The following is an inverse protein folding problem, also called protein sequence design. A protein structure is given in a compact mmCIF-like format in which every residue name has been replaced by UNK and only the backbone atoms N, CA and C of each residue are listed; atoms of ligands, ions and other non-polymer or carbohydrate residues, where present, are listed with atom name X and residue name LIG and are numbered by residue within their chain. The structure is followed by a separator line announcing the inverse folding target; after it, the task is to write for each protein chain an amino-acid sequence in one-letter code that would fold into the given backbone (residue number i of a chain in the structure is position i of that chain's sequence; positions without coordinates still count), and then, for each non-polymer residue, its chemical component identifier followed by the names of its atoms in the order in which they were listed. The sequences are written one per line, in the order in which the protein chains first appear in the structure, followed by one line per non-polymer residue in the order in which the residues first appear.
data_IF_371513329361
#
_entry.id   IF_371513329361
#
_cell.length_a   1.000
_cell.length_b   1.000
_cell.length_c   1.000
_cell.angle_alpha   90.00
_cell.angle_beta   90.00
_cell.angle_gamma   90.00
#
_symmetry.space_group_name_H-M   'P 1'
#
loop_
_entity.id
_entity.type
_entity.pdbx_description
1 polymer ?
#
# COMPACT_ATOMS: atom_id res chain seq x y z
N UNK A 1 3.35 -32.55 -15.17
CA UNK A 1 4.39 -31.31 -15.03
C UNK A 1 5.69 -31.85 -15.17
N UNK A 2 6.57 -31.17 -16.27
CA UNK A 2 7.73 -31.61 -16.67
C UNK A 2 9.33 -31.50 -15.91
N UNK A 3 9.75 -32.62 -15.52
CA UNK A 3 10.95 -31.48 -14.77
C UNK A 3 11.82 -30.54 -14.98
N UNK A 4 11.79 -30.23 -16.19
CA UNK A 4 12.49 -28.47 -16.90
C UNK A 4 11.25 -27.64 -15.60
N UNK A 5 9.94 -27.81 -15.47
CA UNK A 5 9.10 -26.92 -14.53
C UNK A 5 9.44 -27.09 -13.34
N UNK A 6 10.01 -28.12 -12.66
CA UNK A 6 9.93 -27.72 -11.38
C UNK A 6 11.33 -27.54 -11.19
N UNK A 7 12.67 -27.80 -11.78
CA UNK A 7 14.00 -26.69 -12.10
C UNK A 7 13.86 -25.41 -12.56
N UNK A 8 12.84 -24.86 -12.93
CA UNK A 8 12.94 -23.34 -12.64
C UNK A 8 12.69 -22.78 -11.66
N UNK A 9 11.37 -23.31 -11.46
CA UNK A 9 10.31 -23.11 -10.04
C UNK A 9 11.13 -23.12 -8.57
N UNK A 10 11.96 -23.91 -8.69
CA UNK A 10 12.90 -24.08 -7.53
C UNK A 10 14.06 -23.15 -7.56
N UNK A 11 14.72 -22.29 -8.59
CA UNK A 11 15.46 -21.86 -8.50
C UNK A 11 14.70 -20.06 -8.92
N UNK A 12 13.46 -19.86 -8.71
CA UNK A 12 12.55 -18.45 -9.22
C UNK A 12 11.23 -18.54 -8.01
N UNK A 13 12.10 -17.67 -7.13
CA UNK A 13 10.53 -17.71 -5.96
C UNK A 13 9.55 -16.55 -6.65
N UNK A 14 9.10 -17.64 -7.07
CA UNK A 14 7.64 -16.99 -7.88
C UNK A 14 6.63 -16.89 -7.11
N UNK A 15 6.02 -15.03 -7.32
CA UNK A 15 4.96 -14.87 -6.29
C UNK A 15 3.44 -15.59 -6.18
N UNK A 16 3.00 -16.05 -5.42
CA UNK A 16 1.39 -16.59 -5.34
C UNK A 16 0.63 -15.98 -5.97
N UNK A 17 -0.78 -15.95 -6.05
CA UNK A 17 -2.04 -14.90 -5.97
C UNK A 17 -3.39 -15.95 -5.84
N UNK A 18 -3.90 -14.67 -4.93
CA UNK A 18 -5.39 -15.71 -4.38
C UNK A 18 -6.39 -15.14 -5.05
N UNK A 19 -6.54 -14.04 -5.70
CA UNK A 19 -7.31 -13.01 -6.41
C UNK A 19 -7.38 -11.38 -5.57
N UNK A 20 -6.74 -11.38 -4.69
CA UNK A 20 -6.83 -10.32 -3.46
C UNK A 20 -6.33 -8.64 -4.77
N UNK A 21 -7.08 -7.84 -5.08
CA UNK A 21 -7.15 -6.89 -6.18
C UNK A 21 -5.84 -5.81 -5.50
N UNK A 22 -5.84 -6.23 -4.00
CA UNK A 22 -4.76 -4.68 -3.37
C UNK A 22 -2.96 -5.51 -4.24
N UNK A 23 -3.12 -7.08 -4.20
CA UNK A 23 -1.88 -7.60 -4.24
C UNK A 23 -1.57 -7.82 -5.86
N UNK A 24 -2.53 -7.50 -6.82
CA UNK A 24 -2.07 -8.02 -8.14
C UNK A 24 -1.08 -7.05 -8.81
N UNK A 25 -1.12 -5.88 -8.49
CA UNK A 25 0.01 -4.85 -9.30
C UNK A 25 1.14 -5.39 -8.71
N UNK A 26 1.71 -5.62 -7.78
CA UNK A 26 3.00 -6.34 -7.44
C UNK A 26 3.10 -7.85 -8.03
N UNK A 27 1.81 -8.35 -7.65
CA UNK A 27 2.28 -9.67 -8.09
C UNK A 27 2.54 -9.86 -9.47
N UNK A 28 2.06 -8.99 -10.47
CA UNK A 28 1.62 -9.12 -11.96
C UNK A 28 3.30 -8.46 -12.39
N UNK A 29 3.61 -7.27 -11.67
CA UNK A 29 5.02 -6.66 -12.07
C UNK A 29 6.30 -7.67 -11.82
N UNK A 30 6.05 -8.36 -10.65
CA UNK A 30 6.84 -9.61 -10.01
C UNK A 30 7.10 -10.70 -11.44
N UNK A 31 5.41 -11.36 -11.48
CA UNK A 31 5.69 -12.48 -12.40
C UNK A 31 5.65 -11.94 -14.00
N UNK A 32 5.50 -10.65 -14.66
CA UNK A 32 5.90 -10.07 -15.66
C UNK A 32 7.77 -10.14 -15.85
N UNK A 33 8.38 -9.90 -14.78
CA UNK A 33 9.54 -9.81 -14.72
C UNK A 33 10.63 -11.01 -14.84
N UNK A 34 10.41 -12.13 -13.69
CA UNK A 34 10.55 -13.27 -13.91
C UNK A 34 10.42 -14.21 -14.66
N UNK A 35 9.47 -13.79 -15.54
CA UNK A 35 8.81 -15.12 -16.40
C UNK A 35 8.22 -14.37 -17.82
N UNK A 36 7.52 -13.51 -17.99
CA UNK A 36 6.66 -12.54 -18.76
C UNK A 36 7.72 -12.42 -19.80
N UNK A 37 8.63 -10.78 -19.47
CA UNK A 37 9.72 -10.39 -20.13
C UNK A 37 11.14 -11.78 -20.35
N UNK A 38 11.05 -12.48 -20.15
CA UNK A 38 11.97 -13.66 -20.93
C UNK A 38 11.64 -14.11 -21.96
N UNK A 39 12.74 -13.66 -22.95
CA UNK A 39 12.74 -14.27 -24.44
C UNK A 39 12.93 -15.80 -24.50
N UNK A 40 13.81 -15.99 -23.56
CA UNK A 40 14.26 -17.62 -23.54
C UNK A 40 13.20 -18.45 -23.10
N UNK A 41 12.25 -18.18 -22.40
CA UNK A 41 11.04 -18.91 -21.84
C UNK A 41 10.01 -19.35 -23.30
N UNK A 42 9.01 -20.38 -24.06
CA UNK A 42 8.35 -20.22 -24.76
C UNK A 42 7.00 -20.39 -24.12
N UNK A 43 6.23 -19.82 -24.98
CA UNK A 43 4.60 -19.35 -24.02
C UNK A 43 3.70 -20.70 -23.51
N UNK A 44 4.48 -22.02 -23.94
CA UNK A 44 3.61 -23.00 -22.80
C UNK A 44 4.76 -23.03 -21.85
N UNK A 45 5.81 -22.89 -21.67
CA UNK A 45 6.87 -22.90 -20.33
C UNK A 45 5.73 -21.61 -19.21
N UNK A 46 5.72 -20.46 -20.17
CA UNK A 46 5.24 -19.06 -19.70
C UNK A 46 3.87 -19.73 -18.96
N UNK A 47 3.24 -20.18 -19.38
CA UNK A 47 2.11 -20.43 -19.43
C UNK A 47 1.21 -21.91 -18.18
N UNK A 48 2.27 -22.66 -18.21
CA UNK A 48 2.81 -23.38 -17.11
C UNK A 48 3.05 -22.55 -15.60
N UNK A 49 4.25 -21.86 -15.71
CA UNK A 49 4.49 -21.14 -14.43
C UNK A 49 3.59 -20.04 -14.34
N UNK A 50 2.60 -19.50 -15.19
CA UNK A 50 1.40 -18.56 -14.79
C UNK A 50 0.92 -19.06 -13.88
N UNK A 51 0.19 -20.56 -14.66
CA UNK A 51 -0.94 -21.66 -13.34
C UNK A 51 -0.13 -21.58 -11.96
N UNK A 52 0.84 -21.99 -12.15
CA UNK A 52 1.66 -22.29 -10.78
C UNK A 52 1.82 -21.61 -9.91
N UNK A 53 1.71 -20.29 -10.18
CA UNK A 53 1.48 -19.18 -9.57
C UNK A 53 0.15 -18.67 -8.96
N UNK A 54 -0.78 -19.57 -9.81
CA UNK A 54 -2.10 -18.92 -9.24
C UNK A 54 -2.75 -20.35 -7.92
N UNK A 55 -3.61 -19.56 -6.94
CA UNK A 55 -4.15 -20.49 -6.49
C UNK A 55 -5.34 -19.81 -6.01
N UNK A 56 -6.73 -20.77 -5.59
CA UNK A 56 -7.82 -20.49 -5.29
C UNK A 56 -8.52 -19.77 -6.42
N UNK A 57 -9.37 -18.57 -5.96
CA UNK A 57 -10.34 -18.33 -7.48
C UNK A 57 -9.71 -17.38 -8.58
N UNK A 58 -8.29 -17.04 -8.03
CA UNK A 58 -7.40 -17.02 -9.43
C UNK A 58 -7.22 -18.11 -10.43
N UNK A 59 -6.94 -19.10 -10.00
CA UNK A 59 -6.81 -19.99 -10.35
C UNK A 59 -7.80 -20.72 -11.27
N UNK A 60 -8.83 -20.71 -11.03
CA UNK A 60 -9.74 -21.10 -11.49
C UNK A 60 -10.75 -20.42 -12.74
N UNK A 61 -10.13 -18.66 -12.89
CA UNK A 61 -10.49 -18.35 -14.34
C UNK A 61 -9.63 -18.70 -15.27
N UNK A 62 -8.14 -19.49 -15.54
CA UNK A 62 -7.96 -19.89 -16.28
C UNK A 62 -7.92 -21.47 -16.25
N UNK A 63 -8.68 -22.46 -15.18
CA UNK A 63 -8.51 -23.75 -14.90
C UNK A 63 -8.51 -24.49 -16.60
N UNK A 64 -9.71 -24.13 -17.48
CA UNK A 64 -10.42 -24.35 -18.46
C UNK A 64 -9.55 -24.30 -19.74
N UNK A 65 -8.54 -23.76 -19.55
CA UNK A 65 -7.64 -23.39 -20.38
C UNK A 65 -6.46 -24.40 -20.78
N UNK A 66 -6.01 -25.27 -21.61
CA UNK A 66 -4.41 -26.48 -21.83
C UNK A 66 -3.48 -25.36 -21.88
N UNK A 67 -2.51 -26.18 -21.34
CA UNK A 67 -1.20 -25.52 -21.15
C UNK A 67 -0.51 -25.40 -22.74
N UNK A 68 -0.77 -24.41 -23.53
CA UNK A 68 0.09 -24.55 -24.63
C UNK A 68 0.00 -23.02 -24.87
N UNK A 69 1.03 -22.83 -26.07
CA UNK A 69 1.85 -21.36 -26.07
C UNK A 69 0.76 -20.25 -27.02
N UNK A 70 -0.08 -20.91 -27.64
CA UNK A 70 -1.62 -20.16 -28.36
C UNK A 70 -1.95 -20.10 -27.00
N UNK A 71 -2.43 -20.43 -25.90
CA UNK A 71 -3.58 -19.96 -24.67
C UNK A 71 -2.88 -19.19 -23.74
N UNK A 72 -1.48 -19.05 -23.72
CA UNK A 72 -0.51 -18.03 -22.74
C UNK A 72 -1.52 -16.89 -23.20
N UNK A 73 -1.25 -15.95 -24.40
CA UNK A 73 -1.82 -14.49 -24.47
C UNK A 73 -3.19 -14.28 -23.76
N UNK A 74 -4.42 -15.29 -23.80
CA UNK A 74 -5.40 -15.36 -23.73
C UNK A 74 -5.52 -15.26 -21.75
N UNK A 75 -5.14 -16.52 -21.89
CA UNK A 75 -4.61 -16.56 -19.88
C UNK A 75 -4.30 -15.25 -19.38
N UNK A 76 -3.43 -14.45 -20.20
CA UNK A 76 -2.79 -12.89 -19.37
C UNK A 76 -4.05 -12.55 -19.62
N UNK A 77 -4.65 -12.34 -20.52
CA UNK A 77 -6.19 -11.30 -20.74
C UNK A 77 -6.76 -11.57 -19.87
N UNK A 78 -7.28 -12.50 -19.86
CA UNK A 78 -8.12 -12.99 -18.44
C UNK A 78 -7.94 -12.72 -16.87
N UNK A 79 -6.48 -12.62 -16.67
CA UNK A 79 -5.90 -12.29 -15.34
C UNK A 79 -5.69 -10.82 -15.28
N UNK A 80 -5.44 -10.24 -16.22
CA UNK A 80 -5.35 -8.55 -16.52
C UNK A 80 -6.79 -8.13 -16.03
N UNK A 81 -7.71 -8.65 -16.48
CA UNK A 81 -9.18 -8.44 -15.95
C UNK A 81 -9.43 -8.92 -15.07
N UNK A 82 -8.61 -9.16 -13.85
CA UNK A 82 -8.76 -9.67 -12.33
C UNK A 82 -7.99 -8.08 -11.85
N UNK A 83 -7.68 -7.07 -13.15
CA UNK A 83 -7.08 -6.14 -12.14
C UNK A 83 -8.33 -4.51 -11.93
N UNK A 84 -9.54 -4.98 -11.64
CA UNK A 84 -10.71 -4.62 -11.22
C UNK A 84 -9.88 -3.34 -10.48
N UNK A 85 -10.00 -2.06 -11.43
CA UNK A 85 -9.61 -0.58 -10.61
C UNK A 85 -10.47 -0.27 -10.12
N UNK A 86 -12.24 -0.06 -10.04
CA UNK A 86 -12.92 0.54 -9.84
C UNK A 86 -13.51 -0.97 -8.31
N UNK A 87 -13.15 -1.71 -8.20
CA UNK A 87 -13.43 -2.69 -6.91
C UNK A 87 -12.23 -2.13 -5.93
N UNK A 88 -10.85 -2.02 -7.30
CA UNK A 88 -9.94 -1.82 -5.76
C UNK A 88 -9.99 -0.47 -5.31
N UNK A 89 -10.57 0.78 -5.84
CA UNK A 89 -10.87 2.09 -5.61
C UNK A 89 -11.86 1.81 -4.66
N UNK A 90 -12.99 1.05 -5.23
CA UNK A 90 -14.12 1.09 -3.60
C UNK A 90 -13.67 0.36 -2.08
N UNK A 91 -12.39 -0.71 -2.58
CA UNK A 91 -11.88 -1.45 -1.06
C UNK A 91 -11.10 -0.30 -0.44
N UNK A 92 -9.84 0.41 -1.13
CA UNK A 92 -9.14 1.57 -0.41
C UNK A 92 -9.49 2.65 0.11
N UNK A 93 -10.97 3.18 -0.47
CA UNK A 93 -12.28 4.00 -0.05
C UNK A 93 -12.68 3.33 1.49
N UNK A 94 -13.25 2.30 1.36
CA UNK A 94 -13.97 2.10 2.20
C UNK A 94 -13.06 1.42 3.35
N UNK A 95 -11.70 1.06 3.60
CA UNK A 95 -10.68 1.13 4.42
C UNK A 95 -10.11 2.73 5.17
N UNK A 96 -9.90 3.55 4.21
CA UNK A 96 -9.61 4.49 4.54
C UNK A 96 -10.86 5.15 5.46
N UNK A 97 -11.66 5.15 5.14
CA UNK A 97 -13.09 5.69 5.52
C UNK A 97 -13.64 4.66 7.17
N UNK A 98 -12.95 3.20 7.05
CA UNK A 98 -13.34 2.50 8.10
C UNK A 98 -12.11 2.94 9.18
N UNK A 99 -11.07 3.62 9.03
CA UNK A 99 -9.57 3.43 9.65
C UNK A 99 -10.31 3.62 11.72
N UNK A 100 -9.58 3.91 12.71
CA UNK A 100 -10.19 3.55 13.80
C UNK A 100 -9.56 5.29 13.92
N UNK A 101 -10.55 5.86 14.48
CA UNK A 101 -9.78 7.47 15.35
C UNK A 101 -8.85 7.36 16.02
N UNK A 102 -7.64 9.08 15.64
CA UNK A 102 -7.02 8.79 16.53
C UNK A 102 -7.81 9.31 18.64
N UNK A 103 -7.01 8.63 19.45
CA UNK A 103 -7.08 9.11 21.07
C UNK A 103 -7.42 10.78 20.79
N UNK A 104 -7.61 11.20 21.91
CA UNK A 104 -7.64 12.29 22.34
C UNK A 104 -6.43 13.20 22.53
N UNK A 105 -5.75 12.34 23.70
CA UNK A 105 -4.04 12.50 23.75
C UNK A 105 -3.21 12.51 22.36
N UNK A 106 -3.29 11.89 21.54
CA UNK A 106 -2.70 11.43 19.89
C UNK A 106 -2.06 10.50 20.48
N UNK A 107 -2.25 9.32 21.01
CA UNK A 107 -0.76 8.54 21.75
C UNK A 107 -0.80 7.30 20.31
N UNK A 108 -1.94 7.09 19.39
CA UNK A 108 -2.23 6.54 18.11
C UNK A 108 -1.64 7.19 16.69
N UNK A 109 -1.53 8.88 17.32
CA UNK A 109 -1.20 9.35 15.94
C UNK A 109 -0.25 8.82 14.77
N UNK A 110 0.69 8.45 15.08
CA UNK A 110 2.00 7.96 14.18
C UNK A 110 1.35 6.60 13.04
N UNK A 111 0.81 5.97 14.27
CA UNK A 111 0.08 4.73 13.39
C UNK A 111 -1.11 5.02 12.76
N UNK A 112 -2.08 6.09 13.43
CA UNK A 112 -2.93 6.36 12.41
C UNK A 112 -2.72 7.16 10.86
N UNK A 113 -1.07 7.62 11.09
CA UNK A 113 -0.68 8.92 9.86
C UNK A 113 -0.14 7.64 8.67
N UNK A 114 0.72 6.62 9.61
CA UNK A 114 1.56 5.94 8.66
C UNK A 114 0.11 5.06 7.72
N UNK A 115 -0.61 4.34 7.97
CA UNK A 115 -2.15 3.65 7.83
C UNK A 115 -2.45 4.34 6.71
N UNK A 116 -3.08 5.81 7.09
CA UNK A 116 -3.22 6.72 6.59
C UNK A 116 -2.65 6.84 5.10
N UNK A 117 -1.21 7.18 4.96
CA UNK A 117 0.00 7.29 4.28
C UNK A 117 0.08 5.85 3.11
N UNK A 118 -0.01 5.26 3.56
CA UNK A 118 -0.17 3.84 2.71
C UNK A 118 -1.39 3.27 1.70
N UNK A 119 -2.28 3.77 2.37
CA UNK A 119 -3.35 3.36 1.86
C UNK A 119 -4.00 4.90 0.76
N UNK A 120 -3.45 5.88 1.48
CA UNK A 120 -4.10 7.37 0.06
C UNK A 120 -3.17 7.05 -0.88
N UNK A 121 -1.81 6.54 -0.87
CA UNK A 121 -0.96 6.12 -1.63
C UNK A 121 -1.20 5.30 -2.70
N UNK A 122 -1.71 3.89 -2.34
CA UNK A 122 -2.72 3.37 -2.79
C UNK A 122 -3.94 3.54 -3.83
N UNK A 123 -4.57 4.22 -3.01
CA UNK A 123 -6.02 4.57 -3.76
C UNK A 123 -5.92 5.77 -4.94
N UNK A 124 -4.49 6.44 -4.51
CA UNK A 124 -4.09 7.26 -5.64
C UNK A 124 -3.14 7.15 -6.76
N UNK A 125 -3.15 5.46 -6.95
CA UNK A 125 -2.10 5.08 -7.68
C UNK A 125 -2.45 4.88 -9.35
N UNK A 126 -3.94 4.95 -9.36
CA UNK A 126 -4.74 4.77 -11.11
C UNK A 126 -4.91 6.04 -11.32
N UNK A 127 -5.82 6.53 -10.52
CA UNK A 127 -6.77 7.81 -10.43
C UNK A 127 -6.22 9.46 -9.40
N UNK A 128 -6.30 10.30 -9.65
CA UNK A 128 -6.05 10.94 -8.57
C UNK A 128 -7.24 11.64 -7.54
N UNK A 129 -6.78 12.06 -5.95
CA UNK A 129 -8.31 12.22 -5.84
C UNK A 129 -8.82 13.46 -5.36
N UNK A 130 -8.95 13.96 -6.41
CA UNK A 130 -9.09 15.69 -6.63
C UNK A 130 -10.70 16.21 -6.37
N UNK A 131 -11.70 15.11 -6.59
CA UNK A 131 -13.13 14.91 -6.45
C UNK A 131 -13.33 14.63 -5.11
N UNK A 132 -12.10 14.04 -4.08
CA UNK A 132 -12.75 13.27 -2.80
C UNK A 132 -12.59 14.26 -1.73
N UNK A 133 -12.97 14.99 -1.59
CA UNK A 133 -13.40 15.87 -0.83
C UNK A 133 -13.76 15.52 0.57
N UNK A 134 -15.28 14.61 0.20
CA UNK A 134 -16.27 13.71 1.40
C UNK A 134 -14.87 12.88 2.24
N UNK A 135 -13.92 12.15 1.21
CA UNK A 135 -13.10 11.13 2.24
C UNK A 135 -11.82 11.70 2.79
N UNK A 136 -11.61 13.43 2.62
CA UNK A 136 -10.57 13.70 3.01
C UNK A 136 -11.41 14.19 4.87
N UNK A 137 -12.61 15.04 4.23
CA UNK A 137 -13.22 15.59 5.67
C UNK A 137 -13.24 14.32 6.64
N UNK A 138 -14.27 13.05 6.07
CA UNK A 138 -13.79 12.08 6.73
C UNK A 138 -12.66 11.40 7.94
N UNK A 139 -11.51 11.63 6.56
CA UNK A 139 -10.19 11.28 7.26
C UNK A 139 -9.61 12.52 8.16
N UNK A 140 -10.13 13.75 8.25
CA UNK A 140 -9.80 14.65 9.23
C UNK A 140 -10.16 14.94 10.25
N UNK A 141 -11.55 13.92 10.39
CA UNK A 141 -12.57 13.65 11.49
C UNK A 141 -11.77 12.47 11.97
N UNK A 142 -10.93 11.91 11.85
CA UNK A 142 -10.28 11.30 12.69
C UNK A 142 -9.36 11.11 13.73
N UNK A 143 -8.67 12.48 13.03
CA UNK A 143 -8.11 13.60 13.77
C UNK A 143 -7.91 13.94 15.56
N UNK A 144 -6.84 13.78 16.75
CA UNK A 144 -7.43 14.75 17.44
C UNK A 144 -7.83 16.50 17.36
N UNK A 145 -8.49 16.67 18.36
CA UNK A 145 -8.93 17.93 18.09
C UNK A 145 -8.04 19.74 18.38
N UNK A 146 -6.51 19.18 18.63
CA UNK A 146 -5.52 19.78 18.77
C UNK A 146 -4.51 19.57 17.00
N UNK A 147 -4.67 18.69 16.63
CA UNK A 147 -4.07 18.18 15.08
C UNK A 147 -5.14 18.82 13.88
N UNK A 148 -6.47 18.64 14.18
CA UNK A 148 -7.18 19.09 13.37
C UNK A 148 -7.21 20.43 13.19
N UNK A 149 -6.94 21.14 14.61
CA UNK A 149 -6.76 23.32 14.73
C UNK A 149 -5.53 23.27 13.91
N UNK A 150 -4.52 22.64 13.80
CA UNK A 150 -3.06 22.92 12.95
C UNK A 150 -3.39 23.01 12.28
N UNK A 151 -4.12 22.14 11.75
CA UNK A 151 -4.35 21.32 10.08
C UNK A 151 -5.40 22.77 9.00
N UNK A 152 -6.15 23.63 10.17
CA UNK A 152 -6.64 24.67 9.39
C UNK A 152 -5.69 25.67 10.00
N UNK A 153 -4.97 26.16 10.12
CA UNK A 153 -3.94 27.18 10.69
C UNK A 153 -3.34 27.20 9.38
N UNK A 154 -2.75 25.67 9.36
CA UNK A 154 -2.04 25.68 8.13
C UNK A 154 -2.13 25.34 6.75
N UNK A 155 -3.69 25.14 6.91
CA UNK A 155 -4.63 24.86 4.95
C UNK A 155 -5.12 26.24 4.90
N UNK A 156 -4.82 27.42 5.43
CA UNK A 156 -5.46 29.19 5.47
C UNK A 156 -6.83 28.87 5.36
N UNK A 157 -7.22 28.43 6.44
CA UNK A 157 -8.88 27.85 6.32
C UNK A 157 -9.04 27.50 5.30
N UNK A 158 -9.03 26.55 3.83
CA UNK A 158 -9.47 25.90 3.56
C UNK A 158 -10.68 24.67 3.68
N UNK A 159 -11.69 24.59 3.94
CA UNK A 159 -12.86 23.84 4.41
C UNK A 159 -12.69 22.14 4.20
N UNK A 160 -12.24 22.41 2.76
CA UNK A 160 -11.95 20.84 1.93
C UNK A 160 -11.06 20.41 1.61
N UNK A 161 -10.04 19.39 2.10
CA UNK A 161 -9.22 18.66 2.14
C UNK A 161 -9.44 17.10 0.83
N UNK A 162 -8.36 17.16 -0.25
CA UNK A 162 -8.36 15.71 -0.39
C UNK A 162 -7.44 15.30 0.61
N UNK A 163 -7.52 13.95 0.26
CA UNK A 163 -6.86 12.90 0.93
C UNK A 163 -5.03 13.03 0.97
N UNK A 164 -4.30 13.52 -0.51
CA UNK A 164 -3.78 13.62 -0.22
C UNK A 164 -3.14 15.19 -0.15
N UNK A 165 -3.80 16.11 -0.04
CA UNK A 165 -3.26 18.01 0.40
C UNK A 165 -3.51 17.20 2.13
N UNK A 166 -4.34 16.55 2.57
CA UNK A 166 -4.56 16.67 4.15
C UNK A 166 -3.21 15.75 4.57
N UNK A 167 -2.73 14.70 3.94
CA UNK A 167 -1.37 14.17 4.36
C UNK A 167 -0.37 15.20 4.28
N UNK A 168 -0.07 15.72 3.11
CA UNK A 168 1.21 16.72 2.99
C UNK A 168 1.54 17.56 4.40
N UNK A 169 -0.18 18.09 4.90
CA UNK A 169 0.11 18.85 5.73
C UNK A 169 0.34 17.96 7.60
N UNK A 170 -0.35 17.14 7.09
CA UNK A 170 -0.30 15.73 8.37
C UNK A 170 1.04 15.46 8.49
N UNK A 171 2.00 14.78 7.36
CA UNK A 171 2.94 14.82 7.59
C UNK A 171 4.01 15.85 8.38
N UNK A 172 3.96 16.98 7.68
CA UNK A 172 4.76 18.34 8.57
C UNK A 172 4.48 18.26 9.99
N UNK A 173 3.63 17.97 10.37
CA UNK A 173 2.86 18.01 12.09
C UNK A 173 4.04 16.97 12.25
N UNK A 174 3.11 15.86 12.00
CA UNK A 174 3.95 14.72 12.96
C UNK A 174 5.62 14.55 12.81
N UNK A 175 6.08 14.73 11.72
CA UNK A 175 7.43 15.15 11.71
C UNK A 175 8.09 16.26 12.55
N UNK A 176 7.47 17.24 12.47
CA UNK A 176 7.53 18.19 13.38
C UNK A 176 7.79 17.75 15.26
N UNK A 177 6.61 17.05 15.52
CA UNK A 177 6.67 16.25 16.72
C UNK A 177 8.03 15.29 16.71
N UNK A 178 8.27 14.60 15.81
CA UNK A 178 9.14 13.91 16.14
C UNK A 178 10.06 14.63 16.69
N UNK A 179 10.75 15.52 15.58
CA UNK A 179 12.02 15.73 15.70
C UNK A 179 11.73 16.86 16.78
N UNK A 180 10.75 17.26 17.91
CA UNK A 180 11.28 17.81 19.14
C UNK A 180 11.00 17.16 20.15
N UNK A 181 10.62 15.50 19.89
CA UNK A 181 10.49 14.46 20.67
C UNK A 181 12.26 14.42 21.25
N UNK A 182 12.73 13.87 19.97
CA UNK A 182 14.34 14.03 19.64
C UNK A 182 15.06 14.66 20.46
N UNK A 183 14.63 16.20 20.42
CA UNK A 183 15.19 17.35 21.15
C UNK A 183 15.08 16.98 22.51
N UNK A 184 13.78 16.82 22.91
CA UNK A 184 13.54 16.58 24.30
C UNK A 184 14.14 15.18 25.18
N UNK A 185 13.66 14.04 24.35
CA UNK A 185 15.11 13.22 24.94
C UNK A 185 16.38 13.55 25.19
N UNK A 186 16.88 14.05 23.81
CA UNK A 186 18.91 14.52 24.29
C UNK A 186 18.97 15.72 25.29
N UNK A 187 17.72 16.61 25.93
CA UNK A 187 18.42 17.49 26.45
C UNK A 187 18.19 16.84 27.78
N UNK A 188 16.96 16.23 28.14
CA UNK A 188 16.63 15.32 29.22
C UNK A 188 18.00 14.25 29.72
N UNK A 189 18.18 13.96 28.99
CA UNK A 189 19.95 13.14 28.89
C UNK A 189 21.11 13.85 29.06
N UNK A 190 21.29 14.71 28.97
CA UNK A 190 22.39 15.94 29.03
C UNK A 190 22.18 16.32 30.09
N UNK A 191 20.62 16.84 30.40
CA UNK A 191 20.62 17.23 32.13
C UNK A 191 20.91 15.91 33.37
N UNK A 192 20.42 14.96 33.24
CA UNK A 192 20.62 13.54 33.79
C UNK A 192 22.37 13.47 34.52
N UNK A 193 23.09 13.75 33.11
CA UNK A 193 24.44 13.30 32.98
C UNK A 193 25.02 14.49 34.04
N UNK A 194 24.73 15.73 33.56
CA UNK A 194 25.01 17.32 34.54
C UNK A 194 24.80 16.95 35.44
N UNK A 195 23.85 16.49 36.42
CA UNK A 195 23.23 16.17 37.77
C UNK A 195 24.00 15.06 38.62
N UNK A 196 24.61 14.14 38.15
CA UNK A 196 25.21 12.66 38.32
C UNK A 196 26.73 13.25 38.25
N UNK A 197 27.50 14.57 37.75
CA UNK A 197 28.33 15.00 37.29
C UNK A 197 29.15 15.66 38.41
N UNK A 198 27.76 17.15 38.92
CA UNK A 198 27.80 17.43 40.32
C UNK A 198 27.32 16.78 41.39
N UNK A 199 27.61 15.84 41.73
CA UNK A 199 27.04 15.20 42.71
C UNK A 199 28.34 14.37 42.93
N UNK A 200 29.37 13.89 42.31
CA UNK A 200 30.65 13.37 42.51
C UNK A 200 32.01 14.40 42.70
#
# INVERSE_FOLDING_TARGET
MSFVDASILSKLDLPQFERNPLEFPEYWARFSTLVGHKPQLDGATKFSLLKSTLRGRALQTIKGLSITAANYPIAVEILKNLDDRVTTRHILYTRLASLPPCDKEGRNLFSLYSQMYALVRQFTTYEDDSEEYALGAILLNKLPCRVRSRIYDEGKNQQNLVPTELLKILTRIVRKETTLDEMEDHRDYSNELHVNAVHQ
#
